data_IF_237500651489
#
_entry.id   IF_237500651489
#
_cell.length_a   1.000
_cell.length_b   1.000
_cell.length_c   1.000
_cell.angle_alpha   90.00
_cell.angle_beta   90.00
_cell.angle_gamma   90.00
#
_symmetry.space_group_name_H-M   'P 1'
#
loop_
_entity.id
_entity.type
_entity.pdbx_description
1 polymer ?
#
# COMPACT_ATOMS: atom_id res chain seq x y z
N UNK A 1 14.00 -4.60 2.94
CA UNK A 1 12.36 -5.09 2.54
C UNK A 1 11.91 -6.16 3.86
N UNK A 2 12.61 -6.96 4.50
CA UNK A 2 12.08 -7.66 5.64
C UNK A 2 11.08 -7.30 6.33
N UNK A 3 10.89 -5.73 6.55
CA UNK A 3 10.00 -5.02 7.23
C UNK A 3 8.47 -4.79 6.61
N UNK A 4 9.14 -4.84 5.52
CA UNK A 4 7.78 -4.71 4.64
C UNK A 4 7.36 -5.67 3.63
N UNK A 5 8.07 -6.74 3.53
CA UNK A 5 7.66 -8.03 2.91
C UNK A 5 6.32 -8.46 3.74
N UNK A 6 5.06 -9.06 2.83
CA UNK A 6 4.44 -9.69 3.25
C UNK A 6 2.99 -9.11 2.95
N UNK A 7 1.79 -9.25 3.48
CA UNK A 7 0.35 -8.59 3.04
C UNK A 7 0.47 -7.41 3.94
N UNK A 8 -0.31 -6.50 3.25
CA UNK A 8 -0.71 -5.03 4.63
C UNK A 8 -2.15 -4.70 4.04
N UNK A 9 -3.14 -4.63 4.66
CA UNK A 9 -4.42 -3.79 4.48
C UNK A 9 -4.40 -2.34 4.77
N UNK A 10 -4.58 -1.60 4.04
CA UNK A 10 -3.88 -0.23 3.76
C UNK A 10 -5.48 0.80 3.55
N UNK A 11 -5.95 1.43 4.13
CA UNK A 11 -7.02 1.98 3.87
C UNK A 11 -6.26 3.74 3.18
N UNK A 12 -6.76 4.17 2.08
CA UNK A 12 -6.66 5.55 1.54
C UNK A 12 -7.51 6.84 2.01
N UNK A 13 -7.67 7.36 2.42
CA UNK A 13 -8.70 8.31 2.89
C UNK A 13 -8.66 9.51 1.54
N UNK A 14 -9.83 9.68 1.24
CA UNK A 14 -9.92 10.51 -0.03
C UNK A 14 -10.85 11.59 0.68
N UNK A 15 -11.02 13.00 -0.28
CA UNK A 15 -11.98 13.99 0.42
C UNK A 15 -13.63 13.47 -0.11
N UNK A 16 -13.76 12.07 -1.37
CA UNK A 16 -15.59 11.58 -1.04
C UNK A 16 -14.83 10.44 -0.56
N UNK A 17 -13.80 9.71 0.43
CA UNK A 17 -14.42 8.47 1.32
C UNK A 17 -13.09 7.70 1.20
N UNK A 18 -13.00 6.67 1.69
CA UNK A 18 -11.76 5.81 1.92
C UNK A 18 -12.27 4.91 0.96
N UNK A 19 -10.77 4.47 0.90
CA UNK A 19 -10.42 2.99 -0.44
C UNK A 19 -9.70 2.17 0.14
N UNK A 20 -9.99 0.53 0.18
CA UNK A 20 -9.73 -0.36 1.07
C UNK A 20 -8.41 -0.59 -0.34
N UNK A 21 -7.36 -1.07 0.01
CA UNK A 21 -6.56 -1.74 -0.67
C UNK A 21 -5.98 -2.92 -0.27
N UNK A 22 -5.17 -3.85 -0.52
CA UNK A 22 -4.44 -4.77 -0.27
C UNK A 22 -3.10 -4.93 -1.21
N UNK A 23 -2.41 -5.19 -0.08
CA UNK A 23 -0.93 -5.14 -0.80
C UNK A 23 -0.20 -6.07 -0.49
N UNK A 24 0.49 -7.06 -1.76
CA UNK A 24 1.00 -7.74 -0.95
C UNK A 24 2.75 -7.90 -1.77
N UNK A 25 3.76 -7.57 -0.86
CA UNK A 25 5.03 -7.29 -0.76
C UNK A 25 6.15 -8.77 -0.68
N UNK A 26 6.62 -9.13 -1.93
CA UNK A 26 7.24 -10.58 -1.74
C UNK A 26 8.48 -10.12 -1.75
N UNK A 27 9.45 -10.81 -0.89
CA UNK A 27 10.48 -11.13 -0.43
C UNK A 27 11.47 -10.48 -1.65
N UNK A 28 11.64 -11.00 -3.13
CA UNK A 28 12.44 -10.62 -4.21
C UNK A 28 12.47 -8.73 -4.42
N UNK A 29 11.14 -8.35 -3.69
CA UNK A 29 11.65 -6.85 -3.64
C UNK A 29 10.30 -6.32 -4.55
N UNK A 30 9.37 -7.16 -5.57
CA UNK A 30 8.05 -6.77 -5.74
C UNK A 30 7.07 -7.00 -5.32
N UNK A 31 6.10 -6.12 -5.42
CA UNK A 31 4.68 -6.12 -4.76
C UNK A 31 3.29 -5.87 -5.78
N UNK A 32 2.62 -6.17 -5.39
CA UNK A 32 1.30 -5.96 -6.16
C UNK A 32 -0.06 -5.35 -4.84
N UNK A 33 -0.74 -4.15 -5.64
CA UNK A 33 -1.66 -3.74 -4.78
C UNK A 33 -3.06 -4.16 -5.71
N UNK A 34 -4.53 -4.57 -4.59
CA UNK A 34 -5.44 -5.20 -4.87
C UNK A 34 -6.33 -4.32 -4.62
N UNK A 35 -7.46 -4.01 -5.54
CA UNK A 35 -8.59 -2.76 -4.75
C UNK A 35 -9.52 -2.61 -5.79
N UNK A 36 -10.50 -2.76 -5.60
CA UNK A 36 -11.50 -2.25 -6.37
C UNK A 36 -12.07 -3.35 -7.73
N UNK A 37 -11.68 -4.53 -7.09
CA UNK A 37 -11.57 -5.64 -8.54
C UNK A 37 -10.16 -5.09 -9.08
N UNK A 38 -9.47 -4.66 -9.01
CA UNK A 38 -8.17 -4.42 -9.76
C UNK A 38 -6.67 -4.93 -9.34
N UNK A 39 -5.51 -6.01 -9.89
CA UNK A 39 -4.11 -5.98 -9.22
C UNK A 39 -3.87 -5.13 -9.72
N UNK A 40 -2.73 -4.63 -9.36
CA UNK A 40 -1.97 -4.00 -10.18
C UNK A 40 -0.13 -3.73 -9.45
N UNK A 41 0.48 -4.02 -10.62
CA UNK A 41 2.08 -4.31 -10.01
C UNK A 41 2.28 -2.95 -9.17
N UNK A 42 3.28 -3.21 -8.65
CA UNK A 42 3.82 -1.80 -7.57
C UNK A 42 4.76 -1.39 -8.15
N UNK A 43 5.42 -0.58 -8.10
CA UNK A 43 6.93 -0.35 -9.16
C UNK A 43 8.02 1.10 -8.00
N UNK A 44 9.01 0.83 -8.64
CA UNK A 44 10.29 1.82 -7.85
C UNK A 44 9.77 1.82 -6.57
N UNK A 45 9.74 0.76 -5.66
CA UNK A 45 9.82 0.41 -4.09
C UNK A 45 11.40 0.71 -3.87
N UNK A 46 11.57 1.31 -3.08
CA UNK A 46 12.43 2.11 -1.99
C UNK A 46 12.23 1.98 -0.64
N UNK A 47 13.64 1.46 -0.12
CA UNK A 47 12.94 1.38 1.37
C UNK A 47 14.46 1.82 1.78
N UNK A 48 14.45 2.83 3.01
CA UNK A 48 15.43 3.54 4.03
C UNK A 48 14.64 3.91 4.83
N UNK A 49 15.60 2.67 5.49
CA UNK A 49 14.86 2.59 7.24
C UNK A 49 13.49 2.16 7.40
N UNK A 50 12.66 2.74 8.08
CA UNK A 50 11.43 2.56 8.12
C UNK A 50 10.68 3.24 7.25
N UNK A 51 11.29 4.43 6.18
CA UNK A 51 10.63 5.01 5.28
C UNK A 51 10.59 4.26 4.13
N UNK A 52 9.34 3.94 3.21
CA UNK A 52 9.02 3.56 1.98
C UNK A 52 8.30 4.19 1.37
N UNK A 53 8.80 4.36 -0.29
CA UNK A 53 8.09 5.04 -1.40
C UNK A 53 7.65 3.95 -2.23
N UNK A 54 6.76 4.22 -2.71
CA UNK A 54 6.83 3.20 -3.93
C UNK A 54 5.79 3.92 -5.11
N UNK A 55 5.77 3.37 -6.53
CA UNK A 55 4.49 3.58 -7.38
C UNK A 55 3.89 2.77 -7.80
N UNK A 56 2.39 2.78 -8.40
CA UNK A 56 1.67 2.38 -9.29
C UNK A 56 0.75 3.06 -9.64
N UNK A 57 0.00 2.45 -10.95
CA UNK A 57 -1.21 2.77 -11.69
C UNK A 57 -2.42 2.26 -11.26
N UNK A 58 -3.68 2.66 -11.48
CA UNK A 58 -4.92 2.39 -11.42
C UNK A 58 -5.42 3.24 -12.61
N UNK A 59 -6.20 1.90 -13.06
CA UNK A 59 -7.00 2.58 -13.69
C UNK A 59 -8.49 2.75 -13.88
N UNK A 60 -8.86 2.30 -12.23
CA UNK A 60 -10.60 2.18 -12.05
C UNK A 60 -10.68 3.36 -10.55
N UNK A 61 -11.55 4.39 -10.83
CA UNK A 61 -12.56 4.76 -11.91
C UNK A 61 -12.04 5.24 -13.19
N UNK A 62 -10.58 5.39 -12.84
CA UNK A 62 -9.95 6.53 -13.70
C UNK A 62 -8.59 5.86 -13.94
N UNK A 63 -7.42 6.40 -15.11
CA UNK A 63 -6.57 6.18 -14.95
C UNK A 63 -5.61 7.12 -13.87
N UNK A 64 -4.62 6.81 -13.27
CA UNK A 64 -4.05 7.69 -12.54
C UNK A 64 -2.61 6.91 -11.90
N UNK A 65 -1.74 8.00 -11.91
CA UNK A 65 -0.50 7.12 -11.19
C UNK A 65 -0.40 7.65 -10.03
N UNK A 66 -0.32 7.02 -9.35
CA UNK A 66 0.18 7.27 -7.79
C UNK A 66 1.45 7.05 -7.31
N UNK A 67 1.97 8.08 -6.01
CA UNK A 67 3.22 7.48 -5.19
C UNK A 67 2.71 7.62 -3.72
N UNK A 68 3.60 6.99 -2.76
CA UNK A 68 3.04 6.64 -1.79
C UNK A 68 4.62 6.81 -1.24
N UNK A 69 4.17 7.72 0.03
CA UNK A 69 5.43 7.42 1.21
C UNK A 69 4.93 7.12 2.14
N UNK A 70 5.41 6.41 2.74
CA UNK A 70 4.91 5.86 4.15
C UNK A 70 6.04 5.19 5.81
N UNK A 71 5.68 5.56 6.34
CA UNK A 71 6.69 4.67 7.88
C UNK A 71 6.07 3.50 8.02
N UNK A 72 6.63 2.61 8.32
CA UNK A 72 6.38 1.39 8.85
C UNK A 72 6.91 1.47 10.26
N UNK A 73 6.23 1.29 11.41
CA UNK A 73 6.62 0.99 12.67
C UNK A 73 5.87 -0.06 13.01
N UNK A 74 6.99 -1.62 12.98
CA UNK A 74 6.47 -2.83 13.41
C UNK A 74 5.05 -3.34 12.28
N UNK A 75 3.98 -3.44 12.70
CA UNK A 75 2.97 -3.96 11.50
C UNK A 75 1.93 -2.61 11.75
N UNK A 76 2.04 -1.74 11.42
CA UNK A 76 1.34 -0.68 10.84
C UNK A 76 2.61 0.12 9.99
N UNK A 77 1.56 0.71 8.93
CA UNK A 77 2.22 1.62 8.25
C UNK A 77 1.56 3.03 8.55
N UNK A 78 2.27 4.37 8.15
CA UNK A 78 1.49 5.49 7.70
C UNK A 78 1.97 6.49 7.32
N UNK A 79 1.40 7.14 5.98
CA UNK A 79 1.60 8.35 5.37
C UNK A 79 0.81 8.80 4.73
N UNK A 80 1.28 8.88 3.13
CA UNK A 80 -0.11 9.65 2.38
C UNK A 80 0.11 9.14 1.17
N UNK A 81 -0.62 9.50 -0.11
CA UNK A 81 -0.68 8.66 -1.31
C UNK A 81 -0.85 10.36 -2.15
N UNK A 82 -0.27 10.62 -3.25
CA UNK A 82 -0.11 11.46 -4.20
C UNK A 82 -0.47 11.33 -5.41
N UNK A 83 -1.70 11.80 -6.31
CA UNK A 83 -1.69 11.27 -7.74
C UNK A 83 -1.61 12.78 -8.44
N UNK A 84 -0.53 13.05 -8.85
CA UNK A 84 -0.38 14.57 -9.60
C UNK A 84 -0.27 15.60 -9.16
N UNK A 85 -0.99 16.00 -9.27
CA UNK A 85 -1.40 18.02 -8.69
C UNK A 85 -2.78 17.50 -7.57
N UNK A 86 -2.96 17.01 -7.38
CA UNK A 86 -4.06 16.74 -6.71
C UNK A 86 -3.37 16.79 -5.09
N UNK A 87 -4.47 16.86 -3.89
CA UNK A 87 -3.66 17.15 -2.90
C UNK A 87 -3.30 15.45 -2.16
N UNK A 88 -2.99 15.61 -1.34
CA UNK A 88 -2.21 14.45 -0.65
C UNK A 88 -3.07 13.43 0.12
N UNK A 89 -3.19 12.57 0.17
CA UNK A 89 -4.40 11.59 0.84
C UNK A 89 -3.93 10.57 1.58
N UNK A 90 -4.39 10.50 3.02
CA UNK A 90 -3.63 10.41 4.25
C UNK A 90 -3.69 8.44 4.01
N UNK A 91 -2.94 7.71 3.93
CA UNK A 91 -2.54 6.44 3.87
C UNK A 91 -2.27 5.53 5.00
N UNK A 92 -2.98 4.78 5.73
CA UNK A 92 -2.61 3.60 6.81
C UNK A 92 -2.74 2.41 6.86
N UNK A 93 -1.82 1.51 7.02
CA UNK A 93 -2.12 0.62 6.75
C UNK A 93 -1.43 -0.51 8.23
N UNK A 94 -2.47 -1.92 8.12
CA UNK A 94 -1.54 -2.97 9.07
C UNK A 94 -1.84 -4.19 8.63
N UNK A 95 -0.53 -4.98 9.11
CA UNK A 95 -0.06 -6.21 7.93
C UNK A 95 -1.22 -7.16 8.44
N UNK A 96 -1.25 -7.98 7.57
CA UNK A 96 -3.03 -8.86 7.78
C UNK A 96 -2.12 -10.17 8.14
N UNK A 97 -0.70 -10.58 8.14
CA UNK A 97 -0.48 -11.95 8.58
C UNK A 97 -0.66 -12.49 9.36
N UNK A 98 -1.34 -11.60 10.98
CA UNK A 98 -1.73 -11.91 11.95
C UNK A 98 -3.14 -12.89 11.63
N UNK A 99 -3.44 -11.91 10.75
CA UNK A 99 -4.90 -12.62 10.97
C UNK A 99 -4.93 -13.90 9.84
N UNK A 100 -4.60 -14.22 9.03
CA UNK A 100 -3.97 -15.72 8.29
C UNK A 100 -3.78 -16.24 9.47
N UNK A 101 -2.77 -16.07 10.22
CA UNK A 101 -2.13 -16.81 11.02
C UNK A 101 -3.59 -17.66 12.07
N UNK A 102 -4.53 -16.28 12.25
CA UNK A 102 -5.76 -17.19 13.26
C UNK A 102 -6.44 -17.69 12.42
N UNK A 103 -6.92 -18.24 11.39
CA UNK A 103 -7.15 -18.82 10.17
C UNK A 103 -6.66 -20.47 10.61
N UNK A 104 -5.45 -20.58 10.74
CA UNK A 104 -5.23 -21.77 10.89
C UNK A 104 -5.36 -22.34 12.31
N UNK A 105 -6.12 -23.65 12.06
CA UNK A 105 -6.45 -24.50 13.44
C UNK A 105 -5.10 -24.77 13.78
#
# INVERSE_FOLDING_TARGET
>A
MDQLTGDWDVTIKTPIGSLAVVYCFAADGSGTATGKGETVPVRDIVVEGQRVTWRQSVTKPILRDLAFDVVIDGDRMSGHSKAGRLPRSAATGVRAASRRRRRTP
#
